data_IF_758629735762
#
_entry.id   IF_758629735762
#
_cell.length_a   1.000
_cell.length_b   1.000
_cell.length_c   1.000
_cell.angle_alpha   90.00
_cell.angle_beta   90.00
_cell.angle_gamma   90.00
#
_symmetry.space_group_name_H-M   'P 1'
#
loop_
_entity.id
_entity.type
_entity.pdbx_description
1 polymer ?
#
# COMPACT_ATOMS: atom_id res chain seq x y z
N UNK A 1 -47.12 45.09 23.57
CA UNK A 1 -45.96 44.25 24.33
C UNK A 1 -44.95 44.31 23.39
N UNK A 2 -44.93 45.21 22.10
CA UNK A 2 -43.37 45.94 22.64
C UNK A 2 -42.43 45.23 22.03
N UNK A 3 -42.49 45.52 20.61
CA UNK A 3 -41.12 45.31 19.69
C UNK A 3 -39.62 45.87 20.42
N UNK A 4 -38.50 44.93 20.70
CA UNK A 4 -36.95 45.65 20.64
C UNK A 4 -36.73 45.78 19.26
N UNK A 5 -36.63 46.50 18.74
CA UNK A 5 -35.60 46.92 17.79
C UNK A 5 -34.20 47.52 18.70
N UNK A 6 -32.78 46.85 17.85
CA UNK A 6 -31.64 46.65 18.11
C UNK A 6 -30.99 47.53 17.44
N UNK A 7 -30.57 48.82 17.41
CA UNK A 7 -30.10 49.79 16.73
C UNK A 7 -28.16 49.50 16.11
N UNK A 8 -28.17 49.24 14.90
CA UNK A 8 -26.86 49.45 14.18
C UNK A 8 -25.86 51.15 15.03
N UNK A 9 -24.55 50.80 15.34
CA UNK A 9 -23.76 51.96 15.33
C UNK A 9 -23.23 52.62 13.99
N UNK A 10 -23.38 53.31 13.68
CA UNK A 10 -22.41 53.96 12.01
C UNK A 10 -21.00 53.57 12.34
N UNK A 11 -20.69 53.57 10.81
CA UNK A 11 -19.26 53.58 10.53
C UNK A 11 -18.70 55.27 10.66
N UNK A 12 -17.51 55.55 11.38
CA UNK A 12 -16.87 57.37 11.36
C UNK A 12 -15.73 56.54 10.57
N UNK A 13 -15.17 57.02 9.66
CA UNK A 13 -13.66 57.00 9.49
C UNK A 13 -12.32 58.14 9.71
N UNK A 14 -11.40 57.33 9.97
CA UNK A 14 -9.99 58.91 9.84
C UNK A 14 -9.15 57.75 9.17
N UNK A 15 -8.50 58.17 8.07
CA UNK A 15 -7.32 57.40 7.26
C UNK A 15 -6.01 57.67 8.48
N UNK A 16 -4.89 56.83 8.05
CA UNK A 16 -3.63 56.69 7.99
C UNK A 16 -2.69 56.35 9.80
N UNK A 17 -2.16 55.34 9.52
CA UNK A 17 -0.73 55.10 9.89
C UNK A 17 -0.40 53.64 9.05
N UNK A 18 0.52 54.20 8.67
CA UNK A 18 1.70 52.70 8.05
C UNK A 18 2.36 52.31 8.72
N UNK A 19 1.90 50.89 9.01
CA UNK A 19 2.58 49.81 9.95
C UNK A 19 3.11 48.48 9.42
N UNK A 20 4.44 48.08 8.94
CA UNK A 20 4.53 47.34 8.32
C UNK A 20 4.17 45.48 8.50
N UNK A 21 3.91 45.05 7.79
CA UNK A 21 3.30 43.85 7.43
C UNK A 21 4.35 43.05 6.50
N UNK A 22 5.13 41.84 6.85
CA UNK A 22 6.17 41.04 6.17
C UNK A 22 5.15 40.40 4.93
N UNK A 23 5.55 41.27 3.41
CA UNK A 23 5.56 40.68 2.55
C UNK A 23 6.22 39.20 2.14
N UNK A 24 5.85 38.28 2.33
CA UNK A 24 6.74 36.73 1.99
C UNK A 24 6.08 35.73 1.92
N UNK A 25 4.66 35.71 2.53
CA UNK A 25 4.10 34.44 1.82
C UNK A 25 3.37 34.23 0.89
N UNK A 26 2.92 35.02 -0.62
CA UNK A 26 2.41 34.45 -1.65
C UNK A 26 3.51 33.86 -2.47
N UNK A 27 4.77 34.85 -2.37
CA UNK A 27 5.89 34.48 -3.53
C UNK A 27 6.50 32.65 -3.25
N UNK A 28 6.59 32.30 -1.62
CA UNK A 28 6.94 31.13 -1.74
C UNK A 28 5.55 29.89 -2.18
N UNK A 29 4.58 30.61 -1.76
CA UNK A 29 3.54 29.66 -2.62
C UNK A 29 3.19 29.14 -3.80
N UNK A 30 3.66 31.11 -4.21
CA UNK A 30 3.89 30.62 -5.79
C UNK A 30 4.72 30.10 -6.36
N UNK A 31 6.33 29.95 -5.35
CA UNK A 31 6.96 29.10 -6.12
C UNK A 31 6.88 27.57 -6.52
N UNK A 32 6.33 27.30 -5.16
CA UNK A 32 6.01 25.82 -5.09
C UNK A 32 4.88 25.35 -5.92
N UNK A 33 4.15 26.15 -6.33
CA UNK A 33 3.02 26.02 -7.19
C UNK A 33 3.59 25.78 -8.39
N UNK A 34 4.30 26.86 -9.38
CA UNK A 34 5.08 26.55 -10.67
C UNK A 34 6.38 25.59 -10.32
N UNK A 35 6.95 24.90 -8.96
CA UNK A 35 7.66 23.80 -9.13
C UNK A 35 7.52 22.39 -9.36
N UNK A 36 5.98 22.56 -8.77
CA UNK A 36 5.08 21.46 -9.09
C UNK A 36 4.34 21.43 -10.40
N UNK A 37 4.45 22.50 -10.89
CA UNK A 37 4.19 22.50 -12.60
C UNK A 37 5.00 22.18 -13.48
N UNK A 38 6.30 22.21 -13.28
CA UNK A 38 7.32 22.18 -14.52
C UNK A 38 7.39 20.83 -14.29
N UNK A 39 7.50 19.45 -13.54
CA UNK A 39 7.57 18.44 -14.04
C UNK A 39 6.78 17.29 -14.80
N UNK A 40 5.58 17.99 -15.85
CA UNK A 40 5.08 17.84 -16.50
C UNK A 40 5.96 17.27 -18.09
N UNK A 41 5.74 16.35 -18.28
CA UNK A 41 6.23 15.22 -19.23
C UNK A 41 6.69 16.36 -21.10
N UNK A 42 7.55 15.45 -21.36
CA UNK A 42 7.90 16.57 -22.83
C UNK A 42 6.52 16.64 -24.20
N UNK A 43 6.05 16.99 -24.62
CA UNK A 43 5.17 16.82 -25.35
C UNK A 43 5.67 15.83 -26.65
N UNK A 44 5.18 15.24 -27.31
CA UNK A 44 4.96 14.40 -28.32
C UNK A 44 4.44 14.99 -29.47
N UNK A 45 4.94 15.23 -30.29
CA UNK A 45 4.05 15.65 -31.70
C UNK A 45 3.64 14.96 -32.67
N UNK A 46 2.42 15.44 -32.92
CA UNK A 46 1.99 15.25 -34.21
C UNK A 46 1.04 14.35 -34.81
N UNK A 47 -0.11 15.02 -35.47
CA UNK A 47 -1.09 13.90 -35.60
C UNK A 47 -0.99 12.64 -36.47
N UNK A 48 -1.51 11.74 -35.94
CA UNK A 48 -1.87 10.21 -36.77
C UNK A 48 -3.13 9.85 -37.11
N UNK A 49 -3.40 10.64 -38.56
CA UNK A 49 -4.65 10.22 -39.19
C UNK A 49 -5.74 9.19 -38.93
N UNK A 50 -6.87 9.27 -38.63
CA UNK A 50 -8.02 7.89 -38.68
C UNK A 50 -7.95 7.38 -39.74
N UNK A 51 -7.14 6.51 -40.09
CA UNK A 51 -7.70 5.60 -41.12
C UNK A 51 -8.60 4.79 -40.77
N UNK A 52 -10.11 5.17 -40.75
CA UNK A 52 -11.25 3.92 -40.76
C UNK A 52 -11.16 3.02 -42.03
N UNK A 53 -10.76 1.86 -41.40
CA UNK A 53 -10.71 0.61 -42.20
C UNK A 53 -12.14 0.27 -42.02
N UNK A 54 -13.15 0.54 -42.90
CA UNK A 54 -14.25 -0.33 -42.88
C UNK A 54 -14.24 -1.84 -43.29
N UNK A 55 -14.71 -2.72 -42.10
CA UNK A 55 -15.10 -3.80 -42.76
C UNK A 55 -15.34 -4.55 -44.08
N UNK A 56 -15.66 -5.34 -45.02
CA UNK A 56 -16.47 -5.45 -46.17
C UNK A 56 -17.25 -6.82 -45.11
N UNK A 57 -18.22 -6.59 -44.70
CA UNK A 57 -19.01 -8.09 -44.60
C UNK A 57 -19.83 -8.48 -46.04
N UNK A 58 -18.90 -9.56 -46.25
CA UNK A 58 -19.57 -10.64 -47.56
C UNK A 58 -20.01 -11.58 -46.36
N UNK A 59 -21.48 -11.75 -46.23
CA UNK A 59 -22.63 -12.58 -45.67
C UNK A 59 -22.42 -13.60 -46.50
N UNK A 60 -21.77 -14.65 -46.56
CA UNK A 60 -21.74 -15.60 -47.31
C UNK A 60 -21.49 -16.66 -47.24
N UNK A 61 -21.31 -17.07 -45.54
CA UNK A 61 -20.91 -18.55 -44.55
C UNK A 61 -21.29 -18.18 -43.38
N UNK A 62 -22.61 -18.57 -42.89
CA UNK A 62 -23.33 -18.90 -42.20
C UNK A 62 -24.35 -19.54 -42.39
N UNK A 63 -23.73 -21.10 -42.47
CA UNK A 63 -24.58 -22.19 -42.65
C UNK A 63 -23.79 -23.41 -41.50
N UNK A 64 -22.98 -22.74 -40.30
CA UNK A 64 -22.78 -23.49 -39.29
C UNK A 64 -22.56 -23.02 -37.90
N UNK A 65 -23.57 -22.06 -37.78
CA UNK A 65 -23.94 -21.44 -36.00
C UNK A 65 -25.44 -22.03 -35.78
N UNK A 66 -26.30 -22.77 -36.07
CA UNK A 66 -27.17 -23.19 -35.20
C UNK A 66 -26.54 -24.27 -33.80
N UNK A 67 -26.63 -23.16 -32.92
CA UNK A 67 -26.97 -23.33 -31.60
C UNK A 67 -26.90 -22.26 -30.43
N UNK A 68 -25.62 -21.19 -30.89
CA UNK A 68 -25.99 -20.49 -29.71
C UNK A 68 -26.73 -19.68 -29.49
N UNK A 69 -27.08 -19.81 -28.35
CA UNK A 69 -28.44 -18.93 -27.39
C UNK A 69 -27.96 -17.28 -28.26
N UNK A 70 -28.87 -16.65 -28.07
CA UNK A 70 -28.55 -14.74 -28.65
C UNK A 70 -28.35 -14.68 -27.38
N UNK A 71 -28.26 -14.88 -26.30
CA UNK A 71 -27.68 -14.83 -24.72
C UNK A 71 -26.32 -15.02 -24.58
N UNK A 72 -25.88 -16.29 -25.36
CA UNK A 72 -23.96 -16.60 -25.36
C UNK A 72 -23.69 -16.10 -26.67
N UNK A 73 -24.28 -15.60 -27.56
CA UNK A 73 -23.11 -14.94 -28.60
C UNK A 73 -23.40 -13.07 -27.89
N UNK A 74 -24.72 -12.68 -27.01
CA UNK A 74 -24.74 -11.24 -26.36
C UNK A 74 -23.43 -11.42 -25.54
N UNK A 75 -23.41 -12.32 -24.26
CA UNK A 75 -22.39 -12.39 -23.63
C UNK A 75 -20.81 -12.62 -24.23
N UNK A 76 -20.74 -13.37 -25.06
CA UNK A 76 -19.16 -12.95 -26.02
C UNK A 76 -19.03 -11.77 -26.61
N UNK A 77 -20.14 -11.12 -26.79
CA UNK A 77 -19.76 -9.74 -27.29
C UNK A 77 -19.28 -8.93 -26.38
N UNK A 78 -20.47 -9.00 -24.75
CA UNK A 78 -20.30 -8.25 -23.50
C UNK A 78 -18.90 -8.49 -23.17
N UNK A 79 -18.27 -9.93 -23.12
CA UNK A 79 -16.82 -10.39 -22.88
C UNK A 79 -15.68 -10.13 -23.78
N UNK A 80 -16.10 -9.31 -25.19
CA UNK A 80 -15.05 -8.80 -26.27
C UNK A 80 -14.60 -7.46 -25.79
N UNK A 81 -15.85 -6.76 -25.58
CA UNK A 81 -15.92 -5.18 -25.27
C UNK A 81 -15.16 -4.75 -23.94
N UNK A 82 -15.26 -5.43 -22.83
CA UNK A 82 -14.09 -5.30 -21.62
C UNK A 82 -12.66 -5.95 -22.02
N UNK A 83 -12.03 -5.58 -22.63
CA UNK A 83 -10.84 -4.95 -23.09
C UNK A 83 -10.63 -4.28 -21.77
N UNK A 84 -9.93 -4.46 -20.43
CA UNK A 84 -9.69 -3.83 -20.06
C UNK A 84 -8.27 -1.96 -20.68
N UNK A 85 -8.36 -1.22 -21.21
CA UNK A 85 -7.72 -0.59 -21.50
C UNK A 85 -6.28 -0.92 -21.28
N UNK A 86 -4.77 -0.99 -21.88
CA UNK A 86 -3.67 -1.59 -21.37
C UNK A 86 -3.80 -0.95 -20.55
N UNK A 87 -3.51 -1.03 -19.02
CA UNK A 87 -2.97 -0.32 -18.34
C UNK A 87 -1.96 0.88 -18.83
N UNK A 88 -2.21 2.01 -18.71
CA UNK A 88 -1.29 3.30 -19.15
C UNK A 88 0.24 2.56 -18.33
N UNK A 89 1.17 2.26 -19.27
CA UNK A 89 2.36 1.75 -18.34
C UNK A 89 2.64 2.57 -17.34
N UNK A 90 2.66 1.99 -16.23
CA UNK A 90 2.67 3.11 -15.21
C UNK A 90 5.20 2.64 -15.13
N UNK A 91 5.44 3.50 -14.66
CA UNK A 91 6.58 3.72 -14.00
C UNK A 91 7.10 2.77 -12.83
N UNK A 92 7.97 2.14 -12.72
CA UNK A 92 8.45 1.26 -11.27
C UNK A 92 8.13 2.49 -10.20
N UNK A 93 8.34 3.86 -10.21
CA UNK A 93 7.80 4.96 -8.96
C UNK A 93 6.29 4.96 -8.87
N UNK A 94 5.39 4.91 -10.14
CA UNK A 94 4.15 4.63 -9.66
C UNK A 94 3.60 3.40 -9.02
N UNK A 95 3.89 2.61 -10.12
CA UNK A 95 3.67 0.80 -9.31
C UNK A 95 4.42 0.94 -7.60
N UNK A 96 5.36 1.50 -7.31
CA UNK A 96 5.44 1.64 -5.56
C UNK A 96 4.31 2.45 -4.83
N UNK A 97 4.67 3.48 -5.48
CA UNK A 97 3.38 4.29 -4.67
C UNK A 97 1.60 3.86 -5.05
N UNK A 98 1.50 3.04 -5.86
CA UNK A 98 -0.07 2.44 -5.92
C UNK A 98 0.02 1.17 -5.27
N UNK A 99 0.98 0.48 -5.10
CA UNK A 99 1.09 -0.39 -3.98
C UNK A 99 0.84 -0.17 -2.44
N UNK A 100 1.69 1.24 -2.00
CA UNK A 100 1.33 1.90 -0.63
C UNK A 100 0.45 2.13 -0.39
N UNK A 101 -0.21 2.57 -1.37
CA UNK A 101 -1.33 3.52 -0.96
C UNK A 101 -2.54 2.16 -1.12
N UNK A 102 -2.46 1.20 -1.92
CA UNK A 102 -3.67 0.20 -1.74
C UNK A 102 -3.34 -0.62 -0.80
N UNK A 103 -2.57 -1.07 0.41
CA UNK A 103 -2.41 -1.92 1.08
C UNK A 103 -3.00 -1.18 2.49
N UNK A 104 -3.20 0.40 2.56
CA UNK A 104 -3.95 1.04 3.73
C UNK A 104 -4.91 1.77 3.30
N UNK A 105 -6.04 1.85 4.60
CA UNK A 105 -6.98 2.84 4.01
C UNK A 105 -6.40 3.86 4.43
N UNK A 106 -6.80 4.63 3.17
CA UNK A 106 -6.28 6.25 3.08
C UNK A 106 -6.43 6.45 1.47
N UNK A 107 -5.31 7.68 1.07
CA UNK A 107 -5.29 7.91 -0.18
C UNK A 107 -6.35 8.46 -1.00
N UNK A 108 -6.54 10.01 -1.14
CA UNK A 108 -8.05 10.79 -1.57
C UNK A 108 -8.72 9.84 -2.45
N UNK A 109 -7.97 8.84 -3.88
CA UNK A 109 -8.05 8.57 -5.36
C UNK A 109 -7.99 7.02 -4.85
N UNK A 110 -7.43 6.01 -3.47
CA UNK A 110 -8.00 4.95 -3.37
C UNK A 110 -8.87 4.53 -2.45
N UNK A 111 -9.82 3.66 -3.04
CA UNK A 111 -10.68 3.25 -2.14
C UNK A 111 -11.11 1.50 -1.54
N UNK A 112 -10.36 1.49 -0.67
CA UNK A 112 -10.39 0.15 0.10
C UNK A 112 -11.59 -0.39 -0.14
N UNK A 113 -13.38 0.01 -0.18
CA UNK A 113 -13.91 -0.38 -0.70
C UNK A 113 -14.75 -0.68 -1.69
N UNK A 114 -13.84 -0.16 -2.92
CA UNK A 114 -14.11 -0.19 -4.69
C UNK A 114 -12.81 -0.36 -5.21
N UNK A 115 -12.55 -1.49 -5.63
CA UNK A 115 -11.59 -2.34 -6.04
C UNK A 115 -11.08 -1.72 -7.57
N UNK A 116 -11.12 -0.31 -7.94
CA UNK A 116 -11.37 0.20 -9.18
C UNK A 116 -10.38 1.75 -8.62
N UNK A 117 -9.81 2.70 -9.54
CA UNK A 117 -9.20 3.63 -9.52
C UNK A 117 -10.96 4.19 -9.41
N UNK A 118 -11.18 5.00 -8.71
CA UNK A 118 -12.27 6.03 -8.44
C UNK A 118 -11.96 7.11 -9.20
N UNK A 119 -11.98 7.26 -10.71
CA UNK A 119 -12.46 8.14 -11.95
C UNK A 119 -12.30 9.81 -10.81
N UNK A 120 -11.60 10.62 -11.13
CA UNK A 120 -11.81 11.97 -10.28
C UNK A 120 -13.35 12.32 -10.74
N UNK A 121 -14.95 12.04 -9.75
CA UNK A 121 -15.77 12.03 -9.89
C UNK A 121 -16.31 12.78 -8.67
N UNK A 122 -17.47 13.71 -9.11
CA UNK A 122 -18.02 14.49 -8.07
C UNK A 122 -17.98 14.61 -6.77
N UNK A 123 -17.82 13.32 -6.23
CA UNK A 123 -18.08 13.26 -4.68
C UNK A 123 -16.97 13.40 -4.18
N UNK A 124 -15.65 13.50 -4.42
CA UNK A 124 -14.38 14.79 -3.94
C UNK A 124 -14.38 15.82 -3.61
N UNK A 125 -15.19 16.54 -4.38
CA UNK A 125 -15.30 17.84 -4.74
C UNK A 125 -16.49 18.37 -3.51
N UNK A 126 -17.00 17.00 -3.01
CA UNK A 126 -17.80 18.17 -1.53
C UNK A 126 -17.32 17.58 -0.19
N UNK A 127 -17.26 19.17 0.29
CA UNK A 127 -16.76 18.82 1.92
C UNK A 127 -17.04 18.11 2.54
N UNK A 128 -18.22 17.36 3.01
CA UNK A 128 -18.69 16.41 3.60
C UNK A 128 -18.20 15.25 3.37
N UNK A 129 -17.66 14.69 2.18
CA UNK A 129 -17.78 13.40 1.58
C UNK A 129 -16.05 13.27 2.05
N UNK A 130 -14.96 14.39 1.71
CA UNK A 130 -13.80 14.28 2.11
C UNK A 130 -13.66 14.02 3.43
N UNK A 131 -14.14 15.11 4.68
CA UNK A 131 -13.93 14.68 6.12
C UNK A 131 -14.75 13.42 6.42
N UNK A 132 -15.81 13.30 5.97
CA UNK A 132 -16.05 11.71 6.08
C UNK A 132 -15.58 10.75 5.71
N UNK A 133 -14.79 11.02 4.73
CA UNK A 133 -13.40 10.04 4.05
C UNK A 133 -12.47 9.81 4.84
N UNK A 134 -11.57 10.86 5.46
CA UNK A 134 -10.84 10.72 6.25
C UNK A 134 -10.79 9.78 7.89
N UNK A 135 -12.10 10.19 8.24
CA UNK A 135 -12.68 10.20 9.39
C UNK A 135 -12.74 8.51 9.48
N UNK A 136 -13.37 8.03 8.43
CA UNK A 136 -13.90 6.81 7.87
C UNK A 136 -12.65 6.14 7.70
N UNK A 137 -12.03 6.37 6.90
CA UNK A 137 -10.24 5.71 6.80
C UNK A 137 -9.23 5.73 8.45
N UNK A 138 -9.54 6.56 9.30
CA UNK A 138 -8.92 6.99 10.25
C UNK A 138 -9.21 5.63 11.32
N UNK A 139 -10.81 5.52 11.13
CA UNK A 139 -11.32 4.44 12.19
C UNK A 139 -11.03 2.89 11.29
N UNK A 140 -11.17 2.49 9.66
CA UNK A 140 -10.84 1.54 10.04
C UNK A 140 -9.28 0.96 9.47
N UNK A 141 -8.56 2.80 9.96
CA UNK A 141 -7.10 2.00 10.72
C UNK A 141 -7.12 1.18 12.18
N UNK A 142 -8.11 2.05 12.50
CA UNK A 142 -8.16 1.36 14.01
C UNK A 142 -8.54 -0.23 14.27
N UNK A 143 -9.61 -0.32 13.33
CA UNK A 143 -10.05 -1.45 13.15
C UNK A 143 -8.56 -2.32 12.91
N UNK A 144 -8.50 -2.06 11.48
CA UNK A 144 -6.74 -2.80 10.97
C UNK A 144 -6.29 -3.10 12.00
N UNK A 145 -5.58 -2.30 13.15
CA UNK A 145 -4.79 -2.52 14.18
C UNK A 145 -5.25 -3.82 15.30
N UNK A 146 -6.54 -3.68 15.56
CA UNK A 146 -7.35 -4.68 16.23
C UNK A 146 -7.34 -5.96 15.38
N UNK A 147 -7.36 -5.82 14.11
CA UNK A 147 -7.66 -7.44 13.27
C UNK A 147 -6.15 -7.67 13.16
N UNK A 148 -4.86 -6.92 13.06
CA UNK A 148 -3.34 -7.48 13.03
C UNK A 148 -2.95 -7.76 14.75
N UNK A 149 -3.57 -7.63 15.88
CA UNK A 149 -3.53 -7.92 17.24
C UNK A 149 -3.84 -9.75 17.12
N UNK A 150 -5.36 -8.99 16.26
CA UNK A 150 -5.84 -10.97 16.57
C UNK A 150 -5.25 -12.28 15.49
N UNK A 151 -6.10 -12.00 14.48
CA UNK A 151 -5.68 -13.05 12.84
C UNK A 151 -5.04 -12.33 11.92
N UNK A 152 -5.16 -10.80 11.79
CA UNK A 152 -4.47 -10.22 10.91
C UNK A 152 -5.51 -9.30 9.74
N UNK A 153 -5.80 -7.98 9.40
CA UNK A 153 -6.10 -7.52 8.53
C UNK A 153 -6.21 -7.84 7.08
N UNK A 154 -7.09 -7.23 6.32
CA UNK A 154 -7.27 -7.41 4.95
C UNK A 154 -6.64 -6.28 4.00
N UNK A 155 -5.71 -6.53 3.10
CA UNK A 155 -4.87 -5.73 2.17
C UNK A 155 -5.64 -5.92 1.13
N UNK A 156 -5.15 -5.06 -0.12
CA UNK A 156 -4.92 -4.86 -1.46
C UNK A 156 -3.76 -4.74 -1.91
N UNK A 157 -3.87 -5.47 -2.96
CA UNK A 157 -2.75 -5.69 -4.11
C UNK A 157 -2.98 -5.83 -5.65
N UNK A 158 -2.32 -5.41 -6.65
CA UNK A 158 -2.37 -5.46 -7.97
C UNK A 158 -1.93 -6.98 -8.43
N UNK A 159 -2.45 -7.99 -8.87
CA UNK A 159 -1.70 -9.08 -9.36
C UNK A 159 -0.82 -8.93 -10.73
N UNK A 160 -0.82 -9.99 -11.22
CA UNK A 160 0.68 -9.80 -12.40
C UNK A 160 -0.41 -9.03 -14.18
N UNK A 161 -1.71 -9.05 -13.85
CA UNK A 161 -2.79 -8.94 -14.86
C UNK A 161 -2.98 -7.74 -14.71
N UNK A 162 -2.76 -6.46 -13.24
CA UNK A 162 -3.58 -5.44 -13.04
C UNK A 162 -4.19 -5.69 -12.17
N UNK A 163 -5.01 -5.99 -12.36
CA UNK A 163 -6.21 -6.68 -11.44
C UNK A 163 -6.28 -6.49 -9.70
N UNK A 164 -7.30 -5.67 -9.23
CA UNK A 164 -6.69 -5.38 -7.36
C UNK A 164 -7.59 -6.84 -6.96
N UNK A 165 -6.93 -7.49 -6.12
CA UNK A 165 -6.95 -8.55 -5.34
C UNK A 165 -6.84 -8.34 -4.01
N UNK A 166 -7.80 -9.26 -3.18
CA UNK A 166 -7.69 -9.51 -1.67
C UNK A 166 -6.81 -10.57 -0.90
N UNK A 167 -6.42 -9.65 0.01
CA UNK A 167 -5.52 -10.48 0.81
C UNK A 167 -5.42 -10.45 2.81
N UNK A 168 -5.15 -11.11 3.47
CA UNK A 168 -4.91 -11.01 4.42
C UNK A 168 -3.17 -11.16 4.85
N UNK A 169 -3.13 -10.35 6.18
CA UNK A 169 -1.92 -10.32 6.31
C UNK A 169 -1.89 -11.33 7.45
N UNK A 170 -0.81 -11.38 8.46
CA UNK A 170 -0.83 -12.27 9.44
C UNK A 170 -1.20 -11.60 10.42
N UNK A 171 -1.62 -12.46 11.57
CA UNK A 171 -2.21 -11.44 12.88
C UNK A 171 -1.08 -11.80 14.06
N UNK A 172 -0.85 -11.45 15.49
CA UNK A 172 -0.06 -11.40 16.55
C UNK A 172 -0.82 -12.65 16.56
N UNK A 173 -1.76 -13.20 17.47
CA UNK A 173 -2.43 -14.14 18.24
C UNK A 173 -2.20 -15.51 17.36
N UNK A 174 -2.63 -15.08 16.06
CA UNK A 174 -2.76 -16.04 14.95
C UNK A 174 -0.97 -16.66 14.56
N UNK A 175 -0.26 -15.77 14.52
CA UNK A 175 1.23 -16.21 14.59
C UNK A 175 1.75 -16.70 16.20
N UNK A 176 1.61 -16.05 17.12
CA UNK A 176 1.74 -16.60 18.77
C UNK A 176 1.08 -18.68 18.12
N UNK A 177 0.07 -18.63 18.07
CA UNK A 177 -0.07 -19.94 17.72
C UNK A 177 0.24 -20.70 16.84
N UNK A 178 0.40 -20.16 15.72
CA UNK A 178 1.22 -21.28 14.63
C UNK A 178 2.59 -21.36 15.32
N UNK A 179 3.18 -20.65 15.75
CA UNK A 179 4.46 -20.49 15.93
C UNK A 179 5.06 -22.16 17.04
N UNK A 180 3.82 -22.15 18.01
CA UNK A 180 3.79 -23.35 18.84
C UNK A 180 3.48 -24.77 18.23
N UNK A 181 2.56 -24.19 16.94
CA UNK A 181 2.21 -25.85 16.49
C UNK A 181 3.39 -26.04 15.73
N UNK A 182 4.29 -25.22 14.86
CA UNK A 182 5.24 -25.51 14.44
C UNK A 182 6.37 -26.11 15.09
N UNK A 183 6.63 -25.38 16.31
CA UNK A 183 7.72 -25.86 16.96
C UNK A 183 7.39 -27.36 17.81
N UNK A 184 6.49 -27.47 18.12
CA UNK A 184 5.79 -28.95 18.15
C UNK A 184 5.99 -29.59 17.08
N UNK A 185 5.16 -29.59 16.27
CA UNK A 185 5.36 -31.02 14.38
C UNK A 185 6.96 -30.67 14.59
N UNK A 186 7.89 -30.16 14.63
CA UNK A 186 9.21 -30.28 14.40
C UNK A 186 9.77 -30.83 15.40
N UNK A 187 10.14 -30.64 17.00
CA UNK A 187 10.21 -31.82 18.04
C UNK A 187 9.46 -32.93 18.14
N UNK A 188 8.24 -32.99 17.64
CA UNK A 188 7.81 -34.02 17.30
C UNK A 188 8.43 -35.06 16.36
N UNK A 189 9.19 -35.19 15.82
CA UNK A 189 9.53 -35.23 13.96
C UNK A 189 8.56 -35.63 12.93
N UNK A 190 7.64 -34.67 13.47
CA UNK A 190 6.02 -34.85 12.34
C UNK A 190 5.11 -36.04 12.90
N UNK A 191 5.18 -36.22 14.37
CA UNK A 191 4.07 -37.17 14.59
C UNK A 191 3.15 -36.54 15.11
N UNK A 192 3.33 -35.13 15.62
CA UNK A 192 2.21 -34.24 15.87
C UNK A 192 2.30 -32.95 14.48
N UNK A 193 0.83 -33.59 13.98
CA UNK A 193 1.07 -32.51 12.51
C UNK A 193 -0.48 -32.03 12.58
N UNK A 194 -0.76 -30.93 13.25
CA UNK A 194 -1.99 -30.36 13.53
C UNK A 194 -2.37 -29.75 12.38
N UNK A 195 -1.84 -29.37 11.39
CA UNK A 195 -1.99 -29.09 9.40
C UNK A 195 -2.22 -30.09 8.31
N UNK A 196 -2.23 -31.30 8.98
CA UNK A 196 -2.80 -32.06 8.42
C UNK A 196 -1.64 -32.93 7.34
N UNK A 197 -0.66 -32.38 7.52
CA UNK A 197 1.24 -32.53 6.56
C UNK A 197 0.74 -34.26 6.61
N UNK A 198 1.48 -34.47 5.20
CA UNK A 198 1.92 -35.95 5.34
C UNK A 198 3.18 -36.28 6.45
N UNK A 199 2.47 -37.55 6.74
CA UNK A 199 3.97 -37.85 7.31
C UNK A 199 5.52 -38.22 7.09
N UNK A 200 6.57 -37.35 7.40
CA UNK A 200 7.90 -37.88 7.17
C UNK A 200 8.44 -39.59 7.63
N UNK A 201 8.42 -39.63 6.38
CA UNK A 201 8.87 -41.41 6.67
C UNK A 201 10.44 -41.35 6.46
N UNK A 202 11.04 -42.09 7.26
CA UNK A 202 12.36 -42.38 7.70
C UNK A 202 13.19 -41.41 7.78
N UNK A 203 14.79 -41.68 8.88
CA UNK A 203 15.46 -40.62 9.34
C UNK A 203 15.45 -39.41 9.00
N UNK A 204 15.99 -39.70 7.43
CA UNK A 204 16.47 -38.47 6.39
C UNK A 204 15.42 -37.48 6.47
N UNK A 205 14.06 -37.91 6.27
CA UNK A 205 12.97 -36.72 6.09
C UNK A 205 12.47 -36.22 7.04
N UNK A 206 12.55 -37.04 8.11
CA UNK A 206 12.05 -36.96 9.78
C UNK A 206 12.93 -35.47 10.09
N UNK A 207 14.29 -35.60 9.69
CA UNK A 207 15.31 -34.71 9.98
C UNK A 207 15.00 -33.51 8.65
N UNK A 208 14.69 -33.49 7.53
CA UNK A 208 14.49 -32.49 7.10
C UNK A 208 13.32 -32.24 7.27
N UNK A 209 11.99 -32.36 7.89
CA UNK A 209 11.05 -32.11 8.28
C UNK A 209 11.16 -31.21 9.81
N UNK A 210 11.71 -31.71 10.57
CA UNK A 210 12.22 -30.81 11.77
C UNK A 210 12.59 -29.46 11.24
N UNK A 211 13.89 -29.54 10.34
CA UNK A 211 14.54 -28.46 9.69
C UNK A 211 13.73 -27.03 9.20
N UNK A 212 12.66 -27.96 8.29
CA UNK A 212 11.53 -27.10 7.27
C UNK A 212 10.51 -26.30 8.71
N UNK A 213 10.22 -27.09 9.70
CA UNK A 213 9.38 -26.45 10.58
C UNK A 213 9.84 -25.73 11.63
N UNK A 214 11.26 -25.72 12.31
CA UNK A 214 12.02 -24.96 13.01
C UNK A 214 12.32 -23.59 12.01
N UNK A 215 12.48 -23.85 10.76
CA UNK A 215 12.29 -22.34 9.94
C UNK A 215 11.15 -22.10 9.19
N UNK A 216 9.94 -22.24 9.37
CA UNK A 216 8.82 -21.93 9.36
C UNK A 216 8.57 -21.24 11.06
N UNK A 217 8.74 -22.19 11.90
CA UNK A 217 8.56 -21.14 13.38
C UNK A 217 9.16 -19.83 13.71
N UNK A 218 10.33 -20.17 13.03
CA UNK A 218 11.29 -18.47 13.30
C UNK A 218 11.21 -17.60 12.15
N UNK A 219 11.27 -17.89 11.29
CA UNK A 219 11.27 -16.57 10.30
C UNK A 219 9.85 -16.35 10.05
N UNK A 220 8.93 -17.93 9.72
CA UNK A 220 7.32 -17.62 9.37
C UNK A 220 6.52 -16.68 10.45
N UNK A 221 6.85 -17.43 11.41
CA UNK A 221 5.68 -16.96 12.60
C UNK A 221 6.54 -16.45 13.66
N UNK A 222 7.62 -16.44 14.12
CA UNK A 222 7.73 -15.34 14.80
C UNK A 222 8.66 -14.20 13.97
N UNK A 223 9.39 -14.02 13.14
CA UNK A 223 10.07 -12.88 12.71
C UNK A 223 8.57 -12.29 11.93
N UNK A 224 7.97 -13.04 11.04
CA UNK A 224 7.22 -12.34 9.70
C UNK A 224 5.87 -12.18 10.80
N UNK A 225 5.32 -13.12 11.44
CA UNK A 225 4.38 -13.83 12.24
C UNK A 225 4.28 -12.13 13.27
N UNK A 226 4.92 -12.61 14.30
CA UNK A 226 4.78 -12.17 15.74
C UNK A 226 5.35 -10.25 15.72
N UNK A 227 6.68 -10.57 15.17
CA UNK A 227 7.20 -8.80 14.94
C UNK A 227 6.76 -8.20 13.63
N UNK A 228 6.51 -9.18 12.70
CA UNK A 228 5.50 -8.03 11.44
C UNK A 228 4.24 -7.51 12.05
N UNK A 229 3.25 -8.45 12.97
CA UNK A 229 2.32 -7.75 13.24
C UNK A 229 1.83 -6.66 14.04
N UNK A 230 3.11 -6.65 14.91
CA UNK A 230 3.69 -5.61 15.75
C UNK A 230 3.95 -4.15 15.56
N UNK A 231 4.76 -4.31 14.20
CA UNK A 231 4.82 -3.59 13.03
C UNK A 231 3.73 -2.70 12.34
N UNK A 232 2.93 -3.78 11.64
CA UNK A 232 1.56 -3.54 10.86
C UNK A 232 0.53 -2.91 12.10
N UNK A 233 0.57 -3.67 13.59
CA UNK A 233 -0.78 -2.51 14.45
C UNK A 233 0.37 -1.04 14.23
N UNK A 234 1.61 -1.02 14.68
CA UNK A 234 1.97 0.11 14.62
C UNK A 234 1.81 1.57 13.32
N UNK A 235 2.12 0.36 12.19
CA UNK A 235 1.58 1.18 11.08
C UNK A 235 0.07 1.72 11.18
N UNK A 236 -1.11 0.87 11.12
CA UNK A 236 -2.78 1.41 11.71
C UNK A 236 -2.49 2.30 12.15
N UNK A 237 -1.78 2.07 13.22
CA UNK A 237 -1.85 3.32 14.50
C UNK A 237 -1.80 4.98 13.79
N UNK A 238 -0.33 4.69 12.90
CA UNK A 238 0.26 6.20 12.52
C UNK A 238 -0.68 6.25 11.73
N UNK A 239 -1.26 5.78 10.67
CA UNK A 239 -2.05 5.89 9.37
C UNK A 239 -3.25 6.64 10.00
N UNK A 240 -4.25 5.61 11.23
CA UNK A 240 -4.89 6.47 11.87
C UNK A 240 -5.00 7.57 12.44
N UNK A 241 -3.60 8.26 12.91
CA UNK A 241 -3.35 9.56 13.55
C UNK A 241 -2.99 9.93 11.67
N UNK A 242 -2.57 9.84 10.81
CA UNK A 242 -2.37 10.50 9.83
C UNK A 242 -3.53 10.71 9.10
N UNK A 243 -4.52 9.98 8.41
CA UNK A 243 -5.98 10.45 7.93
C UNK A 243 -6.73 11.40 8.98
N UNK A 244 -6.53 11.10 10.48
CA UNK A 244 -6.93 12.14 11.32
C UNK A 244 -6.82 13.45 11.16
N UNK A 245 -5.47 13.44 10.83
CA UNK A 245 -4.35 14.87 10.69
C UNK A 245 -4.89 15.42 9.46
N UNK A 246 -5.49 14.57 8.36
CA UNK A 246 -6.04 15.28 7.07
C UNK A 246 -7.18 16.07 6.85
N UNK A 247 -8.04 15.85 8.03
CA UNK A 247 -9.51 16.38 8.62
C UNK A 247 -9.10 17.88 8.66
N UNK A 248 -7.87 18.35 9.44
CA UNK A 248 -7.76 19.87 9.46
C UNK A 248 -7.42 20.35 8.18
N UNK A 249 -6.74 20.28 7.56
CA UNK A 249 -6.62 20.92 5.92
C UNK A 249 -7.74 20.88 4.90
N UNK A 250 -8.37 19.45 4.60
CA UNK A 250 -9.49 19.46 3.89
C UNK A 250 -11.05 19.95 4.80
N UNK A 251 -10.66 20.39 5.98
CA UNK A 251 -11.93 21.53 6.87
C UNK A 251 -11.36 22.94 6.47
N UNK A 252 -10.45 23.19 6.28
CA UNK A 252 -10.04 24.81 5.97
C UNK A 252 -9.85 25.41 4.50
N UNK A 253 -8.44 24.53 3.62
CA UNK A 253 -8.19 24.94 2.47
C UNK A 253 -8.82 24.05 1.49
N UNK A 254 -9.67 22.65 1.90
CA UNK A 254 -9.79 21.92 1.30
C UNK A 254 -10.80 22.39 -0.14
N UNK A 255 -11.74 23.25 0.30
CA UNK A 255 -12.87 23.69 0.09
C UNK A 255 -12.34 24.31 -1.63
N UNK A 256 -11.16 24.55 -1.89
CA UNK A 256 -10.93 25.12 -2.95
C UNK A 256 -9.80 24.27 -3.80
N UNK A 257 -10.01 24.51 -5.44
CA UNK A 257 -9.45 22.88 -5.92
C UNK A 257 -7.73 23.17 -5.65
N UNK A 258 -7.05 24.54 -5.87
CA UNK A 258 -5.30 24.11 -5.84
C UNK A 258 -5.07 23.70 -4.24
N UNK A 259 -6.22 24.05 -3.04
CA UNK A 259 -5.70 23.59 -1.79
C UNK A 259 -6.23 22.17 -1.58
N UNK A 260 -7.41 21.65 -1.94
CA UNK A 260 -8.18 20.09 -2.31
C UNK A 260 -6.38 19.26 -2.86
N UNK A 261 -6.15 19.81 -4.06
CA UNK A 261 -4.62 19.16 -4.66
C UNK A 261 -3.66 19.32 -4.00
N UNK A 262 -3.54 20.02 -3.29
CA UNK A 262 -2.31 20.18 -2.45
C UNK A 262 -2.11 19.30 -1.42
N UNK A 263 -3.52 19.07 -0.31
CA UNK A 263 -3.55 18.67 0.90
C UNK A 263 -3.44 16.88 0.14
N UNK A 264 -4.06 16.58 -1.06
CA UNK A 264 -4.35 15.02 -1.19
C UNK A 264 -2.81 14.68 -1.53
N UNK A 265 -1.79 15.79 -2.31
CA UNK A 265 -0.05 15.19 -2.85
C UNK A 265 0.42 14.89 -1.54
N UNK A 266 0.50 15.87 -0.28
CA UNK A 266 0.57 16.17 0.69
C UNK A 266 0.90 14.42 1.54
N UNK A 267 -0.81 14.06 1.54
CA UNK A 267 -1.27 13.51 2.91
C UNK A 267 -0.94 11.69 1.65
N UNK A 268 -1.27 11.98 0.55
CA UNK A 268 -0.65 10.43 -0.05
C UNK A 268 0.44 10.13 -0.66
N UNK A 269 1.68 11.02 -0.57
CA UNK A 269 3.13 11.21 -0.47
C UNK A 269 3.38 11.16 0.93
N UNK A 270 2.87 11.59 2.09
CA UNK A 270 3.10 11.19 3.36
C UNK A 270 3.24 9.61 3.78
N UNK A 271 1.69 9.33 3.10
CA UNK A 271 1.31 7.91 3.25
C UNK A 271 2.59 7.08 2.88
N UNK A 272 2.90 7.08 1.63
CA UNK A 272 4.10 6.09 0.77
C UNK A 272 5.23 6.41 1.65
N UNK A 273 5.30 7.70 2.43
CA UNK A 273 7.09 7.50 2.83
C UNK A 273 7.00 6.89 4.39
N UNK A 274 5.58 7.20 5.43
CA UNK A 274 5.67 6.36 6.80
C UNK A 274 5.78 4.52 6.10
N UNK A 275 5.02 4.36 4.63
CA UNK A 275 4.92 3.16 4.57
C UNK A 275 6.49 2.35 3.93
N UNK A 276 6.91 2.98 3.51
CA UNK A 276 8.61 3.01 3.34
C UNK A 276 9.22 3.03 4.51
N UNK A 277 9.21 3.97 5.57
CA UNK A 277 9.87 3.89 6.78
C UNK A 277 9.69 2.75 7.49
N UNK A 278 8.59 2.30 7.72
CA UNK A 278 7.91 1.47 8.62
C UNK A 278 8.37 0.18 8.19
N UNK A 279 8.39 -0.06 6.95
CA UNK A 279 8.51 -1.41 5.94
C UNK A 279 10.03 -1.34 5.94
N UNK A 280 11.36 -0.56 5.89
CA UNK A 280 12.63 -0.69 5.80
C UNK A 280 13.02 -0.87 7.15
N UNK A 281 12.42 -1.11 8.88
CA UNK A 281 12.74 -1.17 10.00
C UNK A 281 12.93 -2.45 9.95
N UNK A 282 13.76 -2.94 11.08
CA UNK A 282 13.79 -4.75 11.37
C UNK A 282 12.74 -4.95 11.61
N UNK A 283 12.56 -6.02 11.33
CA UNK A 283 11.13 -7.13 10.51
C UNK A 283 10.08 -6.75 10.01
N UNK A 284 9.98 -5.23 9.27
CA UNK A 284 9.16 -4.55 8.72
C UNK A 284 9.51 -5.47 7.47
N UNK A 285 7.89 -4.95 6.08
CA UNK A 285 7.87 -5.98 4.90
C UNK A 285 8.92 -6.09 4.01
N UNK A 286 9.92 -5.11 3.99
CA UNK A 286 10.62 -4.69 2.96
C UNK A 286 11.86 -4.98 3.67
N UNK A 287 12.05 -5.05 5.46
CA UNK A 287 13.09 -5.78 5.85
C UNK A 287 13.59 -7.24 5.34
N UNK A 288 12.54 -8.01 5.54
CA UNK A 288 12.15 -9.31 5.93
C UNK A 288 12.28 -9.51 4.31
N UNK A 289 11.83 -9.00 3.04
CA UNK A 289 12.25 -9.21 1.55
C UNK A 289 13.53 -9.46 1.71
N UNK A 290 14.39 -8.50 2.15
CA UNK A 290 15.82 -7.81 2.17
C UNK A 290 16.49 -9.00 2.45
N UNK A 291 16.33 -9.67 3.41
CA UNK A 291 17.15 -10.83 4.62
C UNK A 291 16.45 -11.85 4.46
N UNK A 292 15.57 -12.12 3.16
CA UNK A 292 14.85 -13.48 3.22
C UNK A 292 15.91 -14.42 2.71
N UNK A 293 16.27 -15.31 2.44
CA UNK A 293 17.21 -16.64 2.53
C UNK A 293 16.32 -17.69 1.30
N UNK A 294 16.63 -18.22 0.53
CA UNK A 294 15.55 -19.35 -0.43
C UNK A 294 16.83 -20.48 -0.34
N UNK A 295 16.22 -21.64 0.81
CA UNK A 295 16.45 -22.82 1.18
C UNK A 295 16.78 -23.48 0.13
N UNK A 296 16.17 -23.63 -0.54
CA UNK A 296 15.79 -24.98 -2.01
C UNK A 296 17.26 -24.88 -2.88
N UNK A 297 17.38 -23.71 -3.47
CA UNK A 297 18.15 -22.86 -4.48
C UNK A 297 19.32 -22.73 -3.83
N UNK A 298 19.27 -22.63 -2.51
CA UNK A 298 20.47 -21.68 -1.43
C UNK A 298 21.46 -20.64 -2.30
N UNK A 299 20.15 -19.59 -2.65
CA UNK A 299 20.16 -18.25 -2.99
C UNK A 299 20.48 -17.62 -1.16
N UNK A 300 21.45 -16.35 -1.17
CA UNK A 300 21.43 -15.46 -0.43
C UNK A 300 20.96 -14.76 -0.36
N UNK A 301 20.72 -13.94 0.95
CA UNK A 301 19.33 -12.60 0.74
C UNK A 301 19.32 -11.49 -0.07
N UNK A 302 19.97 -11.11 -0.23
CA UNK A 302 20.16 -9.66 -0.98
C UNK A 302 20.17 -10.23 -2.62
N UNK A 303 20.74 -11.28 -2.75
CA UNK A 303 20.24 -12.14 -4.18
C UNK A 303 19.37 -12.24 -4.62
N UNK A 304 18.63 -12.91 -3.69
CA UNK A 304 17.11 -13.50 -3.83
C UNK A 304 16.50 -12.22 -4.08
N UNK A 305 16.50 -11.35 -3.44
CA UNK A 305 15.20 -10.09 -3.63
C UNK A 305 15.99 -9.43 -4.91
N UNK A 306 16.78 -9.97 -5.38
CA UNK A 306 17.56 -8.46 -6.72
C UNK A 306 16.97 -9.51 -7.72
N UNK A 307 17.09 -11.06 -7.82
CA UNK A 307 16.90 -11.69 -8.62
C UNK A 307 15.03 -12.05 -8.90
N UNK A 308 14.58 -11.84 -8.18
CA UNK A 308 13.31 -12.39 -7.93
C UNK A 308 12.15 -11.72 -9.24
N UNK A 309 11.66 -11.94 -9.16
CA UNK A 309 10.55 -11.79 -10.90
C UNK A 309 10.08 -10.37 -10.19
N UNK A 310 8.88 -9.70 -10.84
CA UNK A 310 8.27 -8.19 -10.48
C UNK A 310 6.90 -9.29 -9.87
N UNK A 311 6.42 -9.75 -9.86
CA UNK A 311 5.08 -10.78 -9.75
C UNK A 311 5.63 -11.85 -9.16
N UNK A 312 5.24 -12.60 -7.95
CA UNK A 312 5.41 -13.90 -7.29
C UNK A 312 4.26 -14.14 -6.81
N UNK A 313 3.68 -15.17 -6.51
CA UNK A 313 3.34 -15.95 -6.59
C UNK A 313 3.37 -17.29 -5.31
N UNK A 314 4.57 -17.46 -5.29
CA UNK A 314 4.89 -19.02 -4.73
C UNK A 314 4.98 -18.33 -3.32
N UNK A 315 5.54 -17.24 -3.13
CA UNK A 315 6.15 -16.59 -1.62
C UNK A 315 5.41 -15.32 -1.19
N UNK A 316 4.99 -15.84 0.07
CA UNK A 316 4.07 -14.69 0.50
C UNK A 316 4.76 -13.26 1.22
N UNK A 317 5.96 -12.93 0.90
CA UNK A 317 6.72 -11.77 1.29
C UNK A 317 6.64 -11.13 0.43
N UNK A 318 6.22 -11.30 -0.98
CA UNK A 318 6.29 -10.90 -2.51
C UNK A 318 5.02 -10.56 -2.91
N UNK A 319 3.79 -11.76 -2.61
CA UNK A 319 2.59 -12.03 -2.68
C UNK A 319 2.07 -10.57 -2.98
N UNK A 320 1.97 -9.52 -2.27
CA UNK A 320 1.42 -8.48 -2.06
C UNK A 320 1.80 -6.99 -2.70
N UNK A 321 2.83 -7.28 -3.81
CA UNK A 321 3.44 -6.59 -3.82
C UNK A 321 4.11 -6.58 -5.23
N UNK A 322 4.58 -5.72 -6.07
CA UNK A 322 5.51 -5.47 -7.85
C UNK A 322 7.07 -5.19 -7.25
N UNK A 323 7.44 -6.22 -7.15
CA UNK A 323 9.06 -6.46 -6.83
C UNK A 323 9.75 -4.94 -8.11
N UNK A 324 9.42 -4.44 -8.23
CA UNK A 324 10.07 -3.45 -9.46
C UNK A 324 11.72 -2.83 -9.31
N UNK A 325 12.42 -3.09 -10.31
CA UNK A 325 13.59 -2.53 -10.43
C UNK A 325 14.04 -1.35 -9.26
N UNK A 326 12.66 -0.27 -9.32
CA UNK A 326 12.37 0.86 -8.07
C UNK A 326 13.14 0.21 -6.66
N UNK A 327 11.71 -0.60 -6.18
CA UNK A 327 11.03 -0.99 -5.08
C UNK A 327 12.45 -1.80 -4.70
N UNK A 328 13.10 -2.34 -5.52
CA UNK A 328 14.12 -2.89 -4.72
C UNK A 328 15.18 -2.15 -4.60
N UNK A 329 15.56 -1.55 -4.90
CA UNK A 329 16.31 -0.47 -4.98
C UNK A 329 16.46 -0.02 -3.57
N UNK A 330 15.58 0.97 -3.39
CA UNK A 330 15.25 1.73 -2.57
C UNK A 330 14.88 0.85 -0.79
N UNK A 331 14.13 0.01 -1.35
CA UNK A 331 14.16 -1.59 0.06
C UNK A 331 15.02 -1.85 0.62
N UNK A 332 16.29 -2.34 -0.62
CA UNK A 332 17.54 -2.95 -0.06
C UNK A 332 18.20 -1.76 0.63
N UNK A 333 18.36 -0.71 -0.15
CA UNK A 333 19.59 0.19 0.73
C UNK A 333 18.71 1.22 1.72
N UNK A 334 17.20 1.29 2.25
CA UNK A 334 16.65 1.84 3.25
C UNK A 334 17.00 0.58 4.64
N UNK A 335 16.58 -1.07 4.09
CA UNK A 335 16.78 -1.89 5.18
C UNK A 335 18.37 -2.15 5.90
N UNK A 336 19.73 -1.86 4.62
CA UNK A 336 20.46 -1.94 5.25
C UNK A 336 21.35 -0.48 6.15
N UNK A 337 20.59 0.58 5.71
CA UNK A 337 21.15 1.53 6.42
C UNK A 337 20.53 1.13 7.83
N UNK A 338 19.33 0.87 7.85
CA UNK A 338 18.38 0.54 9.50
C UNK A 338 19.25 -0.21 10.25
N UNK A 339 19.90 -1.31 9.29
CA UNK A 339 20.64 -2.31 9.93
C UNK A 339 21.56 -2.02 10.85
N UNK A 340 22.95 -0.53 10.47
CA UNK A 340 23.71 -0.04 10.30
C UNK A 340 23.30 0.49 11.86
N UNK A 341 22.36 1.16 11.54
CA UNK A 341 21.95 2.40 12.76
C UNK A 341 21.35 1.44 13.78
N UNK A 342 20.54 0.86 13.54
CA UNK A 342 19.99 -0.95 14.62
C UNK A 342 21.51 -1.26 15.85
N UNK A 343 22.36 -1.14 14.68
CA UNK A 343 23.68 -1.56 15.54
C UNK A 343 24.53 -0.95 16.21
N UNK A 344 24.48 0.38 15.31
CA UNK A 344 24.90 1.59 16.44
C UNK A 344 24.39 1.84 17.58
N UNK A 345 23.12 1.33 17.51
CA UNK A 345 22.51 1.49 19.13
C UNK A 345 22.45 1.11 19.60
N UNK A 346 22.25 -0.18 19.47
CA UNK A 346 22.19 -1.06 20.31
C UNK A 346 24.37 -1.03 20.77
N UNK A 347 24.58 -1.20 20.05
CA UNK A 347 26.13 -1.11 20.22
C UNK A 347 26.82 0.00 21.32
N UNK A 348 25.83 0.96 21.50
CA UNK A 348 25.63 2.31 22.34
C UNK A 348 25.05 1.91 23.63
N UNK A 349 23.91 0.96 23.58
CA UNK A 349 23.56 0.69 24.85
C UNK A 349 24.08 -0.11 25.52
N UNK A 350 24.23 0.19 26.89
CA UNK A 350 25.26 -0.63 28.14
C UNK A 350 24.70 -1.92 28.44
N UNK A 351 23.46 -2.36 28.04
CA UNK A 351 22.96 -3.53 28.12
C UNK A 351 23.58 -4.67 28.01
N UNK A 352 24.55 -4.39 26.76
CA UNK A 352 25.62 -5.62 26.23
C UNK A 352 27.00 -5.35 26.69
N UNK A 353 26.92 -4.13 27.13
CA UNK A 353 28.13 -4.08 27.55
C UNK A 353 29.08 -4.75 29.02
N UNK A 354 29.29 -5.56 28.48
CA UNK A 354 29.85 -6.58 29.53
C UNK A 354 31.63 -5.68 30.40
N UNK A 355 30.66 -4.82 31.65
CA UNK A 355 31.31 -4.33 32.53
C UNK A 355 30.85 -5.32 33.57
N UNK A 356 31.24 -6.51 33.52
CA UNK A 356 31.16 -7.70 34.77
C UNK A 356 32.28 -7.53 35.37
N UNK A 357 32.37 -6.64 36.42
CA UNK A 357 33.55 -6.92 37.87
C UNK A 357 33.21 -8.06 38.53
#
# INVERSE_FOLDING_TARGET
MELKQITYPHLNGSQTAAGILPQGGGQAFQVILAENSRSSVPVASSPSTLQTVVPDFSLKNVSGLQGISGKKAAGLYEAQEYRPAEPARMSGVQKYKDDQLLLHPGGDHYGLARAENIPDEDGQKSFVNRLGKDISDAFANVKNFFNDFLFGADVRYRDEHGVVQEGTRKGLIGSVVDFFKDLGSAFSLGTWRPDGEAEPEGFLKRAGFFLSKINEAIFGDLVQGICGSAIHMGKDLLFAGWNALEVIPDATVGNLEPGRKLTTAVFDNGQVVMDYLTDIVPFGDAWVRVHSMELKGAKPPLLQNIQREETSTDDLRWKHIRNTPFRKSIETIGALAMDILTLKVLGHTKIFSEERK
#
